data_IF_758849273477
#
_entry.id   IF_758849273477
#
_cell.length_a   1.000
_cell.length_b   1.000
_cell.length_c   1.000
_cell.angle_alpha   90.00
_cell.angle_beta   90.00
_cell.angle_gamma   90.00
#
_symmetry.space_group_name_H-M   'P 1'
#
loop_
_entity.id
_entity.type
_entity.pdbx_description
1 polymer ?
#
# COMPACT_ATOMS: atom_id res chain seq x y z
N UNK A 1 -37.61 -71.08 -50.42
CA UNK A 1 -36.13 -70.75 -50.76
C UNK A 1 -36.00 -69.28 -49.91
N UNK A 2 -34.86 -69.20 -49.12
CA UNK A 2 -33.99 -68.13 -49.09
C UNK A 2 -33.18 -68.50 -47.53
N UNK A 3 -31.60 -68.75 -47.78
CA UNK A 3 -30.91 -68.82 -46.83
C UNK A 3 -30.12 -67.93 -46.43
N UNK A 4 -29.59 -67.07 -45.21
CA UNK A 4 -27.74 -66.25 -45.25
C UNK A 4 -27.84 -65.85 -43.52
N UNK A 5 -27.08 -66.56 -43.11
CA UNK A 5 -25.73 -65.97 -42.39
C UNK A 5 -26.29 -65.46 -41.10
N UNK A 6 -25.94 -66.00 -39.72
CA UNK A 6 -25.59 -65.68 -38.39
C UNK A 6 -24.26 -65.08 -39.01
N UNK A 7 -23.94 -63.81 -37.91
CA UNK A 7 -22.80 -62.96 -37.39
C UNK A 7 -22.90 -63.08 -35.97
N UNK A 8 -21.59 -63.45 -35.37
CA UNK A 8 -21.33 -62.94 -34.33
C UNK A 8 -19.96 -63.88 -33.80
N UNK A 9 -18.82 -62.72 -33.42
CA UNK A 9 -17.94 -63.57 -32.16
C UNK A 9 -16.80 -62.68 -32.49
N UNK A 10 -16.37 -61.88 -31.46
CA UNK A 10 -14.86 -62.05 -31.52
C UNK A 10 -14.97 -60.77 -30.05
N UNK A 11 -14.76 -61.43 -29.04
CA UNK A 11 -13.69 -61.12 -28.12
C UNK A 11 -13.23 -59.49 -27.65
N UNK A 12 -13.84 -58.61 -26.35
CA UNK A 12 -13.36 -57.61 -25.81
C UNK A 12 -12.35 -58.63 -24.48
N UNK A 13 -11.29 -57.68 -23.85
CA UNK A 13 -10.73 -57.90 -23.22
C UNK A 13 -10.45 -56.54 -22.09
N UNK A 14 -11.26 -56.52 -20.67
CA UNK A 14 -11.16 -55.25 -19.88
C UNK A 14 -9.42 -54.57 -19.27
N UNK A 15 -9.42 -53.40 -19.12
CA UNK A 15 -8.35 -52.63 -19.16
C UNK A 15 -8.40 -52.01 -17.62
N UNK A 16 -7.78 -52.30 -16.24
CA UNK A 16 -7.97 -51.86 -15.07
C UNK A 16 -6.78 -50.53 -15.61
N UNK A 17 -7.27 -49.16 -14.45
CA UNK A 17 -5.96 -48.18 -14.53
C UNK A 17 -5.43 -48.20 -13.37
N UNK A 18 -4.02 -48.82 -13.75
CA UNK A 18 -2.86 -48.73 -12.75
C UNK A 18 -2.64 -47.53 -11.69
N UNK A 19 -2.30 -46.92 -10.56
CA UNK A 19 -1.50 -45.91 -10.19
C UNK A 19 -0.29 -46.04 -10.63
N UNK A 20 0.05 -45.01 -10.91
CA UNK A 20 1.36 -44.79 -10.83
C UNK A 20 2.12 -43.77 -10.75
N UNK A 21 2.57 -42.97 -9.60
CA UNK A 21 3.15 -42.08 -8.62
C UNK A 21 4.77 -41.46 -9.68
N UNK A 22 4.48 -40.21 -10.46
CA UNK A 22 5.74 -39.54 -11.00
C UNK A 22 6.17 -38.44 -10.13
N UNK A 23 7.21 -38.67 -9.78
CA UNK A 23 8.00 -37.40 -8.75
C UNK A 23 7.81 -36.46 -9.71
N UNK A 24 7.55 -35.16 -8.80
CA UNK A 24 7.36 -34.06 -9.14
C UNK A 24 8.49 -32.63 -8.58
N UNK A 25 9.98 -33.61 -7.97
CA UNK A 25 11.08 -32.58 -7.86
C UNK A 25 11.97 -32.75 -8.90
N UNK A 26 12.04 -33.30 -9.93
CA UNK A 26 12.80 -32.90 -11.14
C UNK A 26 12.20 -31.78 -12.01
N UNK A 27 10.95 -31.43 -12.31
CA UNK A 27 10.71 -30.38 -13.12
C UNK A 27 10.83 -28.98 -12.01
N UNK A 28 11.02 -28.78 -10.83
CA UNK A 28 11.47 -27.57 -10.05
C UNK A 28 12.91 -27.04 -10.47
N UNK A 29 13.96 -27.95 -10.50
CA UNK A 29 15.17 -28.10 -10.34
C UNK A 29 15.64 -27.49 -12.09
N UNK A 30 15.26 -27.99 -13.27
CA UNK A 30 15.11 -27.49 -14.17
C UNK A 30 14.93 -26.13 -14.60
N UNK A 31 13.63 -25.51 -13.91
CA UNK A 31 13.19 -24.78 -13.77
C UNK A 31 14.17 -23.17 -13.66
N UNK A 32 14.84 -23.91 -12.01
CA UNK A 32 15.64 -22.19 -11.52
C UNK A 32 16.79 -23.08 -12.58
N UNK A 33 17.42 -23.71 -12.72
CA UNK A 33 18.73 -24.26 -13.52
C UNK A 33 18.64 -23.03 -14.68
N UNK A 34 17.34 -23.30 -15.37
CA UNK A 34 17.40 -22.10 -16.95
C UNK A 34 17.27 -20.75 -16.99
N UNK A 35 16.30 -19.93 -15.32
CA UNK A 35 17.10 -18.96 -15.10
C UNK A 35 18.02 -18.37 -14.74
N UNK A 36 19.16 -19.31 -14.54
CA UNK A 36 20.44 -18.69 -14.30
C UNK A 36 21.35 -18.77 -15.16
N UNK A 37 20.93 -19.74 -16.52
CA UNK A 37 22.16 -19.39 -17.65
C UNK A 37 21.24 -18.22 -18.93
N UNK A 38 20.35 -17.64 -17.95
CA UNK A 38 19.45 -15.98 -18.85
C UNK A 38 20.28 -15.07 -18.73
N UNK A 39 20.96 -15.62 -17.39
CA UNK A 39 21.88 -14.15 -16.19
C UNK A 39 23.58 -14.21 -16.47
N UNK A 40 23.82 -14.86 -17.86
CA UNK A 40 25.07 -15.30 -18.22
C UNK A 40 25.71 -15.10 -19.76
N UNK A 41 25.53 -14.12 -20.38
CA UNK A 41 26.44 -13.67 -21.60
C UNK A 41 26.56 -11.97 -21.45
N UNK A 42 27.78 -11.73 -22.21
CA UNK A 42 28.11 -10.22 -21.70
C UNK A 42 27.87 -9.95 -23.48
N UNK A 43 27.75 -8.41 -23.84
CA UNK A 43 27.20 -7.71 -25.07
C UNK A 43 27.90 -6.57 -24.62
N UNK A 44 29.17 -6.13 -25.56
CA UNK A 44 29.75 -4.77 -25.01
C UNK A 44 29.09 -3.38 -25.83
N UNK A 45 29.83 -2.84 -25.22
CA UNK A 45 29.72 -1.43 -25.42
C UNK A 45 28.57 -0.56 -25.52
N UNK A 46 28.22 0.61 -24.16
CA UNK A 46 28.38 2.21 -24.18
C UNK A 46 28.22 2.52 -22.66
N UNK A 47 29.52 3.13 -22.64
CA UNK A 47 30.08 3.82 -21.32
C UNK A 47 28.87 4.75 -20.70
N UNK A 48 28.49 4.18 -19.34
CA UNK A 48 27.46 5.05 -18.94
C UNK A 48 28.20 4.50 -17.31
N UNK A 49 29.04 5.61 -16.94
CA UNK A 49 29.30 5.73 -15.49
C UNK A 49 28.54 4.96 -14.66
N UNK A 50 28.67 4.08 -14.34
CA UNK A 50 27.94 3.78 -12.67
C UNK A 50 28.46 3.85 -11.34
N UNK A 51 27.55 4.57 -10.48
CA UNK A 51 28.65 5.06 -9.18
C UNK A 51 28.55 3.85 -8.65
N UNK A 52 29.72 3.83 -7.89
CA UNK A 52 29.99 2.11 -6.89
C UNK A 52 29.20 2.53 -5.88
N UNK A 53 28.48 1.20 -5.21
CA UNK A 53 28.13 1.12 -4.22
C UNK A 53 28.54 0.39 -3.55
N UNK A 54 29.64 1.91 -2.35
CA UNK A 54 30.46 1.14 -1.21
C UNK A 54 29.64 0.20 -0.04
N UNK A 55 30.19 -1.06 -0.28
CA UNK A 55 29.55 -2.46 0.82
C UNK A 55 29.55 -1.20 1.92
N UNK A 56 28.55 -1.80 2.99
CA UNK A 56 28.37 -1.48 4.44
C UNK A 56 29.62 -2.07 5.23
N UNK A 57 29.90 -1.25 5.98
CA UNK A 57 31.13 -2.10 7.33
C UNK A 57 30.23 -2.55 8.29
N UNK A 58 30.30 -3.81 8.90
CA UNK A 58 29.47 -4.01 9.62
C UNK A 58 30.17 -3.62 11.12
N UNK A 59 29.40 -4.39 12.48
CA UNK A 59 30.07 -3.85 13.43
C UNK A 59 29.79 -1.88 14.26
N UNK A 60 29.17 -2.06 15.56
CA UNK A 60 29.46 -2.54 16.69
C UNK A 60 28.03 -2.45 17.78
N UNK A 61 27.95 -3.77 18.27
CA UNK A 61 26.99 -3.56 19.56
C UNK A 61 28.04 -3.05 21.00
N UNK A 62 27.30 -3.03 22.03
CA UNK A 62 27.73 -2.22 22.98
C UNK A 62 26.95 -0.56 23.44
N UNK A 63 26.50 -0.21 24.21
CA UNK A 63 26.47 -0.62 25.66
C UNK A 63 25.32 -0.55 26.31
N UNK A 64 24.62 -1.47 27.19
CA UNK A 64 23.84 -1.66 28.08
C UNK A 64 24.32 -0.73 29.32
N UNK A 65 23.14 0.06 30.06
CA UNK A 65 23.18 0.12 31.53
C UNK A 65 21.97 0.99 31.97
N UNK A 66 21.25 0.71 33.16
CA UNK A 66 20.03 0.47 33.44
C UNK A 66 19.70 1.59 34.55
N UNK A 67 18.06 1.15 35.10
CA UNK A 67 17.48 1.92 36.25
C UNK A 67 17.07 3.12 36.64
N UNK A 68 15.80 3.56 36.87
CA UNK A 68 15.58 3.29 38.33
C UNK A 68 13.77 3.58 38.18
N UNK A 69 13.37 3.00 39.30
CA UNK A 69 11.75 2.44 39.85
C UNK A 69 11.82 3.50 41.30
N UNK A 70 10.92 4.36 41.21
CA UNK A 70 10.27 4.61 42.79
C UNK A 70 9.11 5.32 42.59
N UNK A 71 7.83 4.68 42.54
CA UNK A 71 7.47 4.05 43.91
C UNK A 71 6.44 5.90 44.61
N UNK A 72 5.17 5.48 44.47
CA UNK A 72 4.47 5.62 45.50
C UNK A 72 2.91 6.40 45.31
N UNK A 73 1.91 6.06 45.35
CA UNK A 73 0.40 6.10 45.77
C UNK A 73 0.46 6.98 47.07
N UNK A 74 -0.66 7.99 46.91
CA UNK A 74 -1.56 7.58 48.64
C UNK A 74 -2.78 7.02 48.06
N UNK A 75 -3.73 6.32 48.67
CA UNK A 75 -4.94 6.31 49.13
C UNK A 75 -5.73 7.94 49.25
N UNK A 76 -6.88 8.10 49.14
CA UNK A 76 -7.96 7.83 50.10
C UNK A 76 -9.72 8.20 49.36
N UNK A 77 -10.49 7.46 50.03
CA UNK A 77 -11.62 7.08 50.24
C UNK A 77 -12.73 8.43 50.32
N UNK A 78 -13.85 8.28 49.20
CA UNK A 78 -15.22 8.34 49.87
C UNK A 78 -16.13 8.12 49.00
N UNK A 79 -17.01 7.05 49.82
CA UNK A 79 -18.27 6.55 49.37
C UNK A 79 -19.43 7.39 49.47
N UNK A 80 -20.17 7.25 48.41
CA UNK A 80 -22.28 7.61 49.05
C UNK A 80 -22.23 6.76 47.60
N UNK A 81 -23.31 5.79 47.98
CA UNK A 81 -24.51 5.27 46.94
C UNK A 81 -25.46 6.41 46.94
N UNK A 82 -26.46 6.65 46.31
CA UNK A 82 -27.95 6.58 46.24
C UNK A 82 -28.60 5.86 44.54
N UNK A 83 -29.34 4.95 44.48
CA UNK A 83 -29.80 4.59 43.89
C UNK A 83 -31.59 5.02 44.11
N UNK A 84 -32.26 5.69 42.96
CA UNK A 84 -33.36 4.61 42.75
C UNK A 84 -33.45 5.44 41.38
N UNK A 85 -34.63 4.39 40.88
CA UNK A 85 -35.40 4.31 39.11
C UNK A 85 -36.66 5.14 39.47
N UNK A 86 -36.83 5.34 37.89
CA UNK A 86 -38.02 5.60 37.58
C UNK A 86 -37.95 5.67 35.63
N UNK A 87 -38.80 4.54 35.23
CA UNK A 87 -38.94 3.88 34.12
C UNK A 87 -39.90 5.66 33.44
N UNK A 88 -39.52 5.21 31.72
CA UNK A 88 -40.75 6.12 31.45
C UNK A 88 -40.10 5.56 29.47
N UNK A 89 -41.26 4.68 29.51
CA UNK A 89 -41.18 4.55 27.54
C UNK A 89 -42.36 5.31 27.09
N UNK A 90 -41.71 5.64 25.94
CA UNK A 90 -42.84 6.01 24.53
C UNK A 90 -41.88 6.35 23.66
N UNK A 91 -41.45 5.55 22.46
CA UNK A 91 -41.52 6.21 21.51
C UNK A 91 -42.78 5.08 20.59
N UNK A 92 -42.45 6.07 19.45
CA UNK A 92 -41.79 6.45 18.11
C UNK A 92 -42.27 7.72 17.35
N UNK A 93 -41.67 8.84 17.68
CA UNK A 93 -41.53 9.95 16.40
C UNK A 93 -40.59 9.75 15.53
N UNK A 94 -40.33 9.43 14.09
CA UNK A 94 -38.93 9.00 13.00
C UNK A 94 -38.63 10.33 12.76
N UNK A 95 -37.53 10.82 13.63
CA UNK A 95 -36.13 11.10 13.14
C UNK A 95 -35.73 10.86 12.65
N UNK A 96 -34.82 11.18 11.20
CA UNK A 96 -33.88 10.92 10.11
C UNK A 96 -32.80 10.60 11.19
N UNK A 97 -32.27 9.25 10.90
CA UNK A 97 -31.36 8.70 11.72
C UNK A 97 -30.27 9.26 11.02
N UNK A 98 -29.24 10.54 11.59
CA UNK A 98 -28.25 11.11 11.28
C UNK A 98 -27.15 10.34 11.74
N UNK A 99 -26.79 9.59 10.33
CA UNK A 99 -25.54 8.47 10.70
C UNK A 99 -24.78 9.66 11.47
N UNK A 100 -23.64 8.73 12.57
CA UNK A 100 -22.64 9.73 13.35
C UNK A 100 -21.70 10.16 12.63
N UNK A 101 -21.28 11.37 12.55
CA UNK A 101 -20.58 11.99 11.84
C UNK A 101 -19.03 11.43 12.37
N UNK A 102 -18.45 11.00 10.55
CA UNK A 102 -17.40 10.55 10.97
C UNK A 102 -16.26 12.21 11.42
N UNK A 103 -16.35 11.72 12.79
CA UNK A 103 -15.57 12.72 13.74
C UNK A 103 -13.84 12.92 13.29
N UNK A 104 -13.66 12.57 12.11
CA UNK A 104 -12.19 12.83 11.45
C UNK A 104 -11.72 14.10 11.73
N UNK A 105 -10.40 13.69 12.66
CA UNK A 105 -9.69 15.22 12.82
C UNK A 105 -8.53 15.16 11.61
N UNK A 106 -8.27 16.56 11.18
CA UNK A 106 -7.04 16.41 10.01
C UNK A 106 -5.85 16.87 10.50
N UNK A 107 -5.36 16.27 9.97
CA UNK A 107 -3.46 16.27 10.95
C UNK A 107 -2.63 17.11 9.83
N UNK A 108 -1.61 17.79 10.21
CA UNK A 108 -0.77 17.89 9.29
C UNK A 108 0.62 17.42 9.86
N UNK A 109 0.70 16.91 8.28
CA UNK A 109 1.61 16.07 7.98
C UNK A 109 2.92 17.29 7.21
N UNK A 110 4.32 16.87 7.76
CA UNK A 110 5.35 17.33 7.15
C UNK A 110 6.04 16.19 7.04
N UNK A 111 6.49 16.59 5.16
CA UNK A 111 6.95 15.53 4.56
C UNK A 111 8.18 15.95 3.72
N UNK A 112 9.26 15.10 2.77
CA UNK A 112 10.39 15.16 2.33
C UNK A 112 10.58 14.44 1.52
N UNK A 113 10.86 15.04 0.21
CA UNK A 113 10.98 14.50 -1.54
C UNK A 113 12.52 15.03 -1.94
N UNK A 114 13.34 13.85 -2.03
CA UNK A 114 14.44 14.37 -2.86
C UNK A 114 14.09 14.10 -4.69
N UNK A 115 14.33 15.21 -5.11
CA UNK A 115 14.10 15.33 -6.69
C UNK A 115 15.53 15.75 -7.78
N UNK A 116 15.68 15.35 -9.17
CA UNK A 116 16.75 15.79 -9.17
C UNK A 116 16.58 16.90 -10.20
N UNK A 117 15.34 17.60 -10.47
CA UNK A 117 15.18 18.87 -10.99
C UNK A 117 15.31 20.14 -9.68
N UNK A 118 15.78 21.11 -9.88
CA UNK A 118 15.99 22.39 -8.79
C UNK A 118 14.51 22.90 -8.62
N UNK A 119 13.83 23.45 -8.10
CA UNK A 119 13.05 24.43 -7.42
C UNK A 119 12.04 24.87 -8.43
N UNK A 120 13.03 25.88 -9.43
CA UNK A 120 12.97 26.67 -10.46
C UNK A 120 12.36 25.87 -11.78
N UNK A 121 13.00 24.95 -11.91
CA UNK A 121 12.97 23.74 -13.21
C UNK A 121 11.60 23.29 -12.86
N UNK A 122 10.98 23.05 -11.57
CA UNK A 122 10.04 22.39 -11.18
C UNK A 122 9.30 23.43 -10.99
N UNK A 123 8.92 24.41 -11.01
CA UNK A 123 8.06 25.66 -11.42
C UNK A 123 7.69 25.52 -12.59
N UNK A 124 8.75 25.38 -13.67
CA UNK A 124 8.58 25.68 -15.30
C UNK A 124 8.13 24.49 -15.66
N UNK A 125 8.40 23.26 -14.98
CA UNK A 125 8.01 22.36 -16.14
C UNK A 125 7.29 21.79 -15.56
N UNK A 126 6.45 21.71 -14.68
CA UNK A 126 5.93 21.04 -13.42
C UNK A 126 4.93 22.23 -12.64
N UNK A 127 4.31 22.52 -13.12
CA UNK A 127 3.53 24.15 -12.29
C UNK A 127 2.54 23.80 -11.19
N UNK A 128 2.10 22.27 -11.75
CA UNK A 128 1.03 22.04 -11.05
C UNK A 128 1.75 20.78 -9.81
N UNK A 129 2.89 20.68 -9.53
CA UNK A 129 3.14 20.28 -8.97
C UNK A 129 4.35 18.98 -8.93
N UNK A 130 4.36 17.84 -8.19
CA UNK A 130 4.75 16.62 -8.12
C UNK A 130 3.92 15.70 -8.64
N UNK A 131 3.97 14.92 -9.89
CA UNK A 131 3.29 14.02 -10.56
C UNK A 131 3.85 12.57 -10.67
N UNK A 132 3.90 11.45 -10.94
CA UNK A 132 3.77 9.97 -10.94
C UNK A 132 4.02 10.01 -12.37
N UNK A 133 4.74 9.19 -12.71
CA UNK A 133 5.65 8.98 -13.79
C UNK A 133 3.90 8.38 -15.14
N UNK A 134 3.02 7.34 -14.63
CA UNK A 134 1.95 7.67 -15.09
C UNK A 134 0.60 8.54 -14.18
N UNK A 135 0.42 9.27 -14.56
CA UNK A 135 -0.48 10.54 -13.99
C UNK A 135 -1.75 9.68 -14.03
N UNK A 136 -2.40 9.90 -12.46
CA UNK A 136 -3.67 9.35 -12.43
C UNK A 136 -4.47 10.72 -11.80
N UNK A 137 -5.38 11.23 -12.48
CA UNK A 137 -6.40 12.17 -12.05
C UNK A 137 -6.97 11.96 -10.71
N UNK A 138 -7.59 12.81 -10.46
CA UNK A 138 -8.39 12.54 -8.74
C UNK A 138 -9.57 12.07 -9.09
N UNK A 139 -10.38 11.16 -9.98
CA UNK A 139 -11.10 10.61 -10.57
C UNK A 139 -10.83 9.30 -10.43
N UNK A 140 -9.17 8.87 -11.78
CA UNK A 140 -8.70 8.03 -11.37
C UNK A 140 -7.89 7.21 -10.08
N UNK A 141 -7.74 8.13 -9.26
CA UNK A 141 -6.92 7.71 -8.58
C UNK A 141 -8.15 7.27 -7.33
N UNK A 142 -9.34 7.86 -7.16
CA UNK A 142 -10.29 7.57 -6.11
C UNK A 142 -10.91 6.07 -6.96
N UNK A 143 -11.09 5.63 -8.07
CA UNK A 143 -11.45 4.51 -8.53
C UNK A 143 -10.24 3.59 -8.24
N UNK A 144 -9.05 3.90 -8.28
CA UNK A 144 -7.91 2.84 -7.51
C UNK A 144 -8.26 3.04 -6.20
N UNK A 145 -7.93 3.69 -5.15
CA UNK A 145 -8.52 3.63 -4.08
C UNK A 145 -9.64 2.80 -3.80
N UNK A 146 -10.56 3.00 -4.25
CA UNK A 146 -11.75 2.38 -3.86
C UNK A 146 -12.35 0.49 -3.98
N UNK A 147 -11.12 0.21 -4.79
CA UNK A 147 -10.48 -1.26 -5.04
C UNK A 147 -10.79 -1.95 -3.26
N UNK A 148 -9.37 -1.29 -2.56
CA UNK A 148 -9.66 -1.38 -1.56
C UNK A 148 -10.44 -1.19 -0.27
N UNK A 149 -11.60 -0.81 -0.20
CA UNK A 149 -13.00 -0.49 0.26
C UNK A 149 -14.44 -1.61 -0.71
N UNK A 150 -13.42 -2.47 -1.58
CA UNK A 150 -14.75 -3.39 -2.03
C UNK A 150 -15.24 -2.79 -3.10
N UNK A 151 -15.19 -2.00 -4.00
CA UNK A 151 -15.52 -1.63 -5.31
C UNK A 151 -14.71 -2.37 -6.54
N UNK A 152 -15.58 -3.14 -7.31
CA UNK A 152 -14.84 -3.52 -8.22
C UNK A 152 -14.71 -3.00 -9.91
N UNK A 153 -15.36 -1.93 -9.79
CA UNK A 153 -15.04 -0.93 -10.89
C UNK A 153 -13.98 -0.62 -10.95
N UNK A 154 -13.01 -1.14 -12.07
CA UNK A 154 -11.60 -0.91 -12.78
C UNK A 154 -11.77 0.02 -14.10
N UNK A 155 -12.18 0.49 -14.64
CA UNK A 155 -12.80 0.42 -16.14
C UNK A 155 -11.76 2.14 -16.03
N UNK A 156 -11.47 2.13 -16.93
CA UNK A 156 -10.50 3.80 -17.07
C UNK A 156 -8.71 3.56 -16.61
N UNK A 157 -8.47 2.52 -15.91
CA UNK A 157 -7.62 2.31 -14.97
C UNK A 157 -6.29 2.25 -16.08
N UNK A 158 -4.90 2.14 -15.96
CA UNK A 158 -4.11 2.06 -16.87
C UNK A 158 -4.02 0.46 -16.89
N UNK A 159 -3.78 -0.52 -17.69
CA UNK A 159 -3.86 -1.81 -18.08
C UNK A 159 -3.06 -2.31 -16.65
N UNK A 160 -1.68 -2.20 -16.45
CA UNK A 160 -0.66 -2.46 -15.43
C UNK A 160 -1.34 -2.63 -14.24
N UNK A 161 -2.16 -1.54 -13.91
CA UNK A 161 -3.12 -1.13 -12.37
C UNK A 161 -3.92 -2.46 -12.57
N UNK A 162 -4.76 -2.26 -13.98
CA UNK A 162 -5.55 -3.64 -13.76
C UNK A 162 -5.22 -5.07 -13.40
N UNK A 163 -4.42 -4.92 -14.05
CA UNK A 163 -3.86 -6.74 -14.31
C UNK A 163 -2.91 -6.66 -13.23
N UNK A 164 -2.58 -6.00 -12.20
CA UNK A 164 -2.07 -6.32 -10.37
C UNK A 164 -3.52 -5.90 -9.32
N UNK A 165 -4.75 -5.41 -9.59
CA UNK A 165 -5.72 -5.72 -9.54
C UNK A 165 -6.48 -7.25 -9.29
N UNK A 166 -6.19 -7.26 -10.36
CA UNK A 166 -6.70 -8.49 -10.70
C UNK A 166 -6.03 -9.59 -10.21
N UNK A 167 -4.70 -9.77 -9.82
CA UNK A 167 -3.74 -10.72 -8.72
C UNK A 167 -4.24 -10.70 -7.67
N UNK A 168 -4.32 -9.45 -6.89
CA UNK A 168 -4.91 -9.44 -5.45
C UNK A 168 -6.39 -10.01 -5.18
N UNK A 169 -6.76 -9.82 -6.53
CA UNK A 169 -8.55 -10.27 -6.20
C UNK A 169 -8.69 -11.89 -6.23
N UNK A 170 -7.83 -12.50 -6.94
CA UNK A 170 -7.64 -14.02 -7.18
C UNK A 170 -6.79 -14.37 -5.87
N UNK A 171 -5.95 -13.79 -5.30
CA UNK A 171 -5.40 -13.65 -3.79
C UNK A 171 -6.70 -13.89 -2.97
N UNK A 172 -7.67 -12.92 -2.86
CA UNK A 172 -8.83 -12.47 -2.42
C UNK A 172 -9.36 -11.05 -2.06
N UNK A 173 -9.66 -10.49 -1.55
CA UNK A 173 -10.17 -9.32 -0.79
C UNK A 173 -8.68 -8.22 -0.64
N UNK A 174 -8.65 -7.31 -1.88
CA UNK A 174 -7.57 -6.30 -1.90
C UNK A 174 -7.34 -5.88 -0.60
N UNK A 175 -6.12 -5.82 -0.08
CA UNK A 175 -5.60 -4.82 1.12
C UNK A 175 -4.83 -3.90 1.00
N UNK A 176 -4.55 -2.76 1.99
CA UNK A 176 -3.82 -1.75 1.63
C UNK A 176 -2.28 -2.29 1.68
N UNK A 177 -1.82 -3.45 2.62
CA UNK A 177 -0.71 -3.90 2.09
C UNK A 177 -0.44 -4.66 0.98
N UNK A 178 -0.90 -4.67 0.17
CA UNK A 178 -0.78 -5.36 -0.84
C UNK A 178 -0.27 -3.97 -2.00
N UNK A 179 -1.00 -2.96 -1.83
CA UNK A 179 -0.73 -2.01 -2.31
C UNK A 179 0.82 -1.49 -2.02
N UNK A 180 0.95 -1.48 -0.17
CA UNK A 180 2.19 -1.37 0.00
C UNK A 180 3.07 -1.98 -0.24
N UNK A 181 2.87 -3.29 -0.54
CA UNK A 181 4.10 -4.38 -1.52
C UNK A 181 4.16 -3.84 -2.73
N UNK A 182 3.40 -3.49 -3.73
CA UNK A 182 3.38 -3.14 -4.35
C UNK A 182 4.15 -1.88 -5.03
N UNK A 183 3.69 -0.54 -4.04
CA UNK A 183 4.86 0.61 -4.28
C UNK A 183 5.74 -0.08 -3.59
N UNK A 184 5.99 -0.44 -2.66
CA UNK A 184 8.02 -0.85 -2.45
C UNK A 184 8.74 -1.78 -3.15
N UNK A 185 7.64 -2.61 -4.48
CA UNK A 185 8.77 -3.39 -5.43
C UNK A 185 8.85 -3.16 -6.75
N UNK A 186 7.67 -2.11 -6.90
CA UNK A 186 7.86 -1.49 -8.25
C UNK A 186 8.75 -0.35 -8.30
N UNK A 187 9.93 -0.42 -9.48
CA UNK A 187 11.51 0.36 -9.45
C UNK A 187 11.06 1.11 -10.85
N UNK A 188 9.89 0.50 -11.77
CA UNK A 188 9.95 1.23 -13.05
C UNK A 188 9.65 2.76 -13.48
N UNK A 189 9.40 3.44 -14.76
CA UNK A 189 8.57 4.22 -14.90
C UNK A 189 6.98 3.47 -15.25
N UNK A 190 6.40 2.88 -14.63
CA UNK A 190 5.28 2.64 -14.86
C UNK A 190 4.32 3.37 -13.47
N UNK A 191 5.38 3.70 -12.42
CA UNK A 191 4.80 3.92 -11.43
C UNK A 191 3.71 5.11 -10.95
N UNK A 192 2.40 5.06 -10.35
CA UNK A 192 1.49 5.78 -10.59
C UNK A 192 1.45 6.76 -9.13
N UNK A 193 2.62 6.68 -8.67
CA UNK A 193 2.60 7.21 -7.25
C UNK A 193 3.81 8.31 -7.04
N UNK A 194 3.62 9.50 -6.14
CA UNK A 194 4.51 10.42 -5.68
C UNK A 194 5.29 9.69 -4.76
N UNK A 195 6.45 9.00 -4.15
CA UNK A 195 7.31 8.90 -3.19
C UNK A 195 7.74 9.88 -2.50
N UNK A 196 7.30 10.16 -0.86
CA UNK A 196 7.61 11.30 -0.22
C UNK A 196 8.34 10.20 1.46
N UNK A 197 9.17 11.25 2.05
CA UNK A 197 9.55 10.31 3.23
C UNK A 197 8.77 11.70 4.94
N UNK A 198 8.72 10.67 5.98
CA UNK A 198 8.52 11.77 6.77
C UNK A 198 10.18 12.51 7.89
N UNK A 199 10.79 11.93 6.74
CA UNK A 199 12.44 12.28 7.30
C UNK A 199 13.09 13.14 6.45
N UNK A 200 14.28 14.01 6.31
CA UNK A 200 14.89 14.13 5.71
C UNK A 200 15.65 13.14 4.60
N UNK A 201 15.80 12.27 5.41
CA UNK A 201 17.17 10.98 4.61
C UNK A 201 16.23 10.30 3.82
N UNK A 202 15.02 10.65 2.99
CA UNK A 202 14.55 10.32 1.60
C UNK A 202 14.62 9.13 1.30
N UNK A 203 14.41 8.07 2.42
CA UNK A 203 15.28 6.52 1.97
C UNK A 203 16.87 6.07 1.76
N UNK A 204 17.88 6.98 2.11
CA UNK A 204 19.11 7.55 1.20
C UNK A 204 19.42 8.05 -0.12
N UNK A 205 18.06 8.59 -0.38
CA UNK A 205 18.41 9.47 -1.56
C UNK A 205 18.67 11.18 -1.49
N UNK A 206 18.56 11.30 -0.07
CA UNK A 206 18.92 12.75 0.47
C UNK A 206 20.29 13.16 -0.05
N UNK A 207 21.40 12.63 -0.35
CA UNK A 207 22.67 13.09 -0.98
C UNK A 207 22.81 13.53 -2.27
N UNK A 208 22.80 14.54 -2.50
CA UNK A 208 23.24 15.21 -3.88
C UNK A 208 21.86 15.61 -4.69
N UNK A 209 20.85 15.12 -4.10
CA UNK A 209 19.61 16.16 -5.03
C UNK A 209 18.91 17.12 -3.87
N UNK A 210 18.42 18.05 -5.00
CA UNK A 210 17.54 18.84 -3.91
C UNK A 210 16.66 18.30 -3.71
N UNK A 211 16.34 18.81 -1.98
CA UNK A 211 15.36 18.10 -1.18
C UNK A 211 14.31 19.89 -1.30
N UNK A 212 12.94 18.78 -1.29
CA UNK A 212 11.63 19.64 -0.67
C UNK A 212 11.04 19.42 0.82
N UNK A 213 10.58 20.14 1.01
CA UNK A 213 9.30 19.86 2.39
C UNK A 213 8.08 20.09 1.83
N UNK A 214 7.32 18.90 1.66
CA UNK A 214 6.01 19.03 1.58
C UNK A 214 5.07 19.60 3.20
N UNK A 215 4.44 20.41 3.18
CA UNK A 215 3.62 20.76 4.17
C UNK A 215 1.92 20.47 3.66
N UNK A 216 1.37 20.08 4.40
CA UNK A 216 -0.57 19.65 4.07
C UNK A 216 -0.75 18.86 5.20
N UNK A 217 -2.42 19.22 4.83
CA UNK A 217 -3.16 18.50 6.27
C UNK A 217 -4.24 17.66 5.48
N UNK A 218 -4.42 16.21 6.20
CA UNK A 218 -5.37 15.41 5.43
C UNK A 218 -5.75 14.76 6.79
N UNK A 219 -7.30 13.85 6.65
CA UNK A 219 -7.35 12.90 7.29
C UNK A 219 -6.55 11.46 7.46
N UNK A 220 -6.62 10.87 8.05
CA UNK A 220 -5.91 9.46 8.00
C UNK A 220 -7.08 8.01 8.58
N UNK A 221 -6.90 7.47 7.65
CA UNK A 221 -7.90 6.04 7.77
C UNK A 221 -7.73 4.67 7.79
N UNK A 222 -7.88 4.01 8.70
CA UNK A 222 -7.41 2.66 8.61
C UNK A 222 -8.68 1.98 7.58
N UNK A 223 -8.55 1.02 6.76
CA UNK A 223 -9.53 -0.10 6.11
C UNK A 223 -10.11 -0.90 6.62
N UNK A 224 -11.49 -1.28 7.71
CA UNK A 224 -12.07 -2.42 8.04
C UNK A 224 -13.08 -2.47 7.23
N UNK A 225 -13.35 -3.77 6.98
CA UNK A 225 -14.80 -4.79 6.05
C UNK A 225 -14.92 -3.81 4.93
N UNK A 226 -14.26 -3.07 4.05
CA UNK A 226 -14.57 -2.25 3.04
C UNK A 226 -15.02 -1.47 3.24
N UNK A 227 -14.59 -0.29 4.74
CA UNK A 227 -14.97 0.75 5.09
C UNK A 227 -13.48 1.76 5.70
N UNK A 228 -13.74 3.21 5.18
CA UNK A 228 -13.11 3.98 6.07
C UNK A 228 -13.13 4.26 7.35
N UNK A 229 -11.99 3.56 8.21
CA UNK A 229 -12.36 4.34 9.65
C UNK A 229 -11.41 5.26 10.09
N UNK A 230 -11.46 6.50 10.92
CA UNK A 230 -10.98 7.15 11.15
C UNK A 230 -9.92 6.93 12.04
N UNK A 231 -8.77 7.18 11.90
CA UNK A 231 -7.70 7.41 12.50
C UNK A 231 -6.87 8.71 13.31
N UNK A 232 -7.85 9.34 13.99
CA UNK A 232 -7.18 10.77 14.75
C UNK A 232 -5.87 10.69 15.59
N UNK A 233 -5.29 9.54 16.08
CA UNK A 233 -4.37 9.44 16.61
C UNK A 233 -3.09 8.76 15.78
N UNK A 234 -3.73 9.00 14.13
CA UNK A 234 -2.58 8.38 13.09
C UNK A 234 -2.61 6.17 13.16
N UNK A 235 -1.30 5.92 12.18
CA UNK A 235 -1.67 4.33 12.40
C UNK A 235 -0.32 4.43 13.47
N UNK A 236 -0.85 3.42 14.55
CA UNK A 236 0.19 2.76 15.30
C UNK A 236 1.17 1.36 15.24
N UNK A 237 1.02 1.15 13.97
CA UNK A 237 1.79 -0.08 13.50
C UNK A 237 2.76 0.09 12.70
N UNK A 238 3.91 -0.84 12.29
CA UNK A 238 4.64 -0.45 11.35
C UNK A 238 3.97 -1.54 10.05
N UNK A 239 2.91 -2.54 10.39
CA UNK A 239 2.32 -3.41 9.36
C UNK A 239 1.05 -2.90 8.84
N UNK A 240 0.60 -1.74 9.33
CA UNK A 240 -0.99 -1.45 9.49
C UNK A 240 -0.87 -0.24 8.37
N UNK A 241 -0.80 -0.25 6.85
CA UNK A 241 -0.79 0.62 6.20
C UNK A 241 -2.15 1.47 6.46
N UNK A 242 -2.16 2.77 6.58
CA UNK A 242 -3.55 3.65 6.20
C UNK A 242 -3.52 4.29 5.16
N UNK A 243 -4.90 5.05 4.44
CA UNK A 243 -5.17 5.61 3.60
C UNK A 243 -5.25 7.37 4.01
N UNK A 244 -4.45 8.42 3.33
CA UNK A 244 -4.56 9.72 3.83
C UNK A 244 -5.71 10.21 2.66
N UNK A 245 -6.43 11.43 2.95
CA UNK A 245 -7.17 12.34 2.05
C UNK A 245 -7.27 13.56 2.71
N UNK A 246 -7.82 14.44 1.51
CA UNK A 246 -7.98 15.61 2.14
C UNK A 246 -9.38 16.22 2.25
N UNK A 247 -10.31 15.22 2.49
CA UNK A 247 -11.56 15.01 2.54
C UNK A 247 -11.77 14.35 3.64
N UNK A 248 -13.12 13.59 4.33
CA UNK A 248 -13.55 13.33 5.07
C UNK A 248 -13.79 11.66 4.45
N UNK A 249 -13.95 11.80 2.92
CA UNK A 249 -14.74 10.14 2.19
C UNK A 249 -13.66 10.44 0.74
N UNK A 250 -14.00 8.99 0.46
CA UNK A 250 -13.19 9.10 -0.60
C UNK A 250 -13.54 9.60 -1.81
N UNK A 251 -14.89 9.73 -1.92
CA UNK A 251 -15.78 9.99 -3.22
C UNK A 251 -15.45 11.60 -3.72
N UNK A 252 -15.35 12.89 -2.44
CA UNK A 252 -14.94 13.94 -2.45
C UNK A 252 -13.65 14.27 -2.41
N UNK A 253 -12.78 13.26 -2.93
CA UNK A 253 -11.00 13.50 -2.15
C UNK A 253 -10.40 13.78 -3.27
N UNK A 254 -9.49 15.24 -3.41
CA UNK A 254 -8.96 15.42 -4.85
C UNK A 254 -7.20 15.25 -4.27
N UNK A 255 -6.93 14.67 -3.16
CA UNK A 255 -5.34 14.14 -2.48
C UNK A 255 -5.80 13.07 -1.77
N UNK A 256 -4.96 12.17 -2.61
CA UNK A 256 -5.19 10.20 -2.14
C UNK A 256 -3.71 9.80 -1.68
N UNK A 257 -3.47 9.09 -0.39
CA UNK A 257 -2.11 8.80 -0.17
C UNK A 257 -1.88 7.59 0.57
N UNK A 258 -1.03 6.67 0.60
CA UNK A 258 -1.32 5.25 1.24
C UNK A 258 0.34 6.28 2.40
N UNK A 259 0.07 5.66 3.47
CA UNK A 259 0.91 6.18 4.79
C UNK A 259 1.41 4.61 5.06
N UNK A 260 2.61 3.95 4.77
CA UNK A 260 3.04 2.64 5.06
C UNK A 260 4.58 2.87 4.97
N UNK A 261 5.39 1.47 5.62
CA UNK A 261 6.40 0.98 5.57
C UNK A 261 6.82 1.12 7.32
N UNK A 262 7.75 1.33 8.18
CA UNK A 262 7.89 1.67 9.32
C UNK A 262 7.68 2.73 10.21
N UNK A 263 6.81 2.89 11.17
CA UNK A 263 6.32 4.37 11.68
C UNK A 263 6.60 5.58 11.73
N UNK A 264 8.36 5.31 12.18
CA UNK A 264 9.32 6.58 12.71
C UNK A 264 10.11 6.72 11.17
N UNK A 265 9.95 5.65 10.19
CA UNK A 265 10.74 6.07 9.03
C UNK A 265 9.78 5.16 7.71
N UNK A 266 8.41 6.42 7.57
CA UNK A 266 7.41 5.94 7.24
C UNK A 266 7.53 6.83 5.77
N UNK A 267 6.97 5.93 4.26
CA UNK A 267 7.07 6.33 3.14
C UNK A 267 5.61 6.30 3.01
N UNK A 268 4.98 7.95 2.87
CA UNK A 268 3.46 8.36 2.06
C UNK A 268 3.94 8.47 0.60
N UNK A 269 3.29 7.69 0.12
CA UNK A 269 3.03 7.21 -1.46
C UNK A 269 1.59 8.43 -1.82
N UNK A 270 1.77 9.27 -2.68
CA UNK A 270 0.84 9.78 -3.48
C UNK A 270 0.36 9.20 -4.80
N UNK A 271 -0.30 8.96 -4.67
CA UNK A 271 -1.82 7.91 -5.94
C UNK A 271 -2.15 9.85 -6.64
N UNK A 272 -2.53 10.71 -5.88
CA UNK A 272 -2.70 12.42 -7.26
C UNK A 272 -1.16 12.98 -7.01
N UNK A 273 -1.54 14.31 -7.62
CA UNK A 273 -0.66 15.23 -8.14
C UNK A 273 -0.29 15.60 -6.34
N UNK A 274 0.73 15.72 -5.89
CA UNK A 274 1.34 16.70 -5.17
C UNK A 274 1.30 18.78 -5.01
N UNK A 275 0.18 18.89 -4.91
CA UNK A 275 0.27 20.65 -5.46
C UNK A 275 1.59 21.09 -5.27
N UNK A 276 1.88 22.41 -6.11
CA UNK A 276 3.18 23.20 -6.42
C UNK A 276 2.71 24.12 -4.92
N UNK A 277 1.94 24.92 -4.26
CA UNK A 277 1.62 25.04 -3.11
C UNK A 277 1.76 24.83 -1.82
N UNK A 278 1.82 23.40 -2.02
CA UNK A 278 2.59 22.65 -0.35
C UNK A 278 4.04 22.62 -0.64
N UNK A 279 4.68 22.77 -1.59
CA UNK A 279 5.67 22.14 -1.56
C UNK A 279 7.11 23.84 -1.46
N UNK A 280 8.12 23.29 -0.48
CA UNK A 280 9.62 24.59 -0.32
C UNK A 280 10.56 24.29 -0.84
N UNK A 281 11.16 24.47 -1.03
CA UNK A 281 12.87 24.03 -1.34
C UNK A 281 13.24 24.00 0.50
N UNK A 282 13.71 22.92 0.68
CA UNK A 282 14.34 22.55 2.17
C UNK A 282 15.79 22.70 2.06
N UNK A 283 16.77 23.56 2.89
CA UNK A 283 17.83 23.67 2.86
C UNK A 283 18.26 22.80 4.25
N UNK A 284 18.87 22.14 4.04
CA UNK A 284 19.78 21.33 5.29
C UNK A 284 20.58 21.92 6.06
#
# INVERSE_FOLDING_TARGET
MYCLKQKEEKKNPSFRPTQDTVNSENVITSRIAELRKNFQQPDSQTQTMRPCVAPRPLYSLLKTRPFQQATKAPMASASTSIKTSVSDIRNPKATPTSTPALTGVKKSFTLYRADNRNFEELQKNSPEGFKAWVHLDSEKARKFASVFLGNDNVENLPKHIIDEINKWKKAGTPKLSDLSTFIKYTKDRSTVWVSTAVNTEVGGQSSGAPLYEISMELYEFGVDKGKLVPLPNGRMGNMKPSILLDTQNLEDATIIALNHGPVNDAEMSFLTTIPMSCLKSYKR
#
